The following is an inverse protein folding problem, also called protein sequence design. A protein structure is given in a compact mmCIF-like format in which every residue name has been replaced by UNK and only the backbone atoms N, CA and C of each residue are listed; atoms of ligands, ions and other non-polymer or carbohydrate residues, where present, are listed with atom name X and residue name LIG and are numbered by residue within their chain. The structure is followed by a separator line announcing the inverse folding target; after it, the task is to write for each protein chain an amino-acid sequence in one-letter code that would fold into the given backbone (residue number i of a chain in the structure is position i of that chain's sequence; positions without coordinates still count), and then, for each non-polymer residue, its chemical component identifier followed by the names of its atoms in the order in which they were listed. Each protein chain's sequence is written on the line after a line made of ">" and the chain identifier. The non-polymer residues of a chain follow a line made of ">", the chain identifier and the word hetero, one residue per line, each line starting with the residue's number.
data_IF_709400342143
#
_entry.id   IF_709400342143
#
_cell.length_a   1.000
_cell.length_b   1.000
_cell.length_c   1.000
_cell.angle_alpha   90.00
_cell.angle_beta   90.00
_cell.angle_gamma   90.00
#
_symmetry.space_group_name_H-M   'P 1'
#
loop_
_entity.id
_entity.type
_entity.pdbx_description
1 polymer ?
#
# COMPACT_ATOMS: atom_id res chain seq x y z
N UNK A 1 32.77 -35.16 -40.34
CA UNK A 1 32.41 -34.02 -39.76
C UNK A 1 32.96 -33.38 -38.11
N UNK A 2 33.32 -32.87 -37.80
CA UNK A 2 33.16 -32.20 -36.16
C UNK A 2 33.45 -32.92 -35.10
N UNK A 3 34.63 -33.61 -34.83
CA UNK A 3 35.23 -33.58 -33.26
C UNK A 3 34.59 -32.40 -32.45
N UNK A 4 33.85 -32.48 -31.43
CA UNK A 4 33.13 -31.79 -30.21
C UNK A 4 34.37 -31.71 -29.61
N UNK A 5 35.16 -30.86 -29.15
CA UNK A 5 36.62 -30.44 -27.97
C UNK A 5 35.58 -30.64 -26.40
N UNK A 6 36.66 -31.85 -25.87
CA UNK A 6 36.04 -31.85 -24.37
C UNK A 6 36.11 -30.19 -23.70
N UNK A 7 37.03 -29.15 -24.34
CA UNK A 7 36.86 -28.39 -23.80
C UNK A 7 36.21 -27.14 -23.53
N UNK A 8 35.16 -27.20 -24.81
CA UNK A 8 34.21 -26.57 -25.30
C UNK A 8 32.62 -26.86 -24.01
N UNK A 9 32.91 -28.05 -23.80
CA UNK A 9 31.96 -28.48 -22.75
C UNK A 9 32.29 -28.24 -21.16
N UNK A 10 33.37 -28.51 -20.69
CA UNK A 10 34.02 -27.54 -19.93
C UNK A 10 33.85 -25.87 -19.47
N UNK A 11 34.24 -25.36 -20.46
CA UNK A 11 33.94 -23.81 -20.81
C UNK A 11 32.22 -23.20 -20.57
N UNK A 12 31.02 -24.22 -21.12
CA UNK A 12 29.84 -23.91 -21.08
C UNK A 12 29.44 -24.53 -19.20
N UNK A 13 30.03 -25.28 -19.07
CA UNK A 13 29.50 -25.66 -17.92
C UNK A 13 29.93 -24.55 -16.11
N UNK A 14 31.35 -23.99 -16.64
CA UNK A 14 31.75 -23.02 -16.22
C UNK A 14 31.45 -21.51 -16.40
N UNK A 15 30.41 -21.57 -17.35
CA UNK A 15 29.61 -20.39 -18.10
C UNK A 15 28.28 -20.56 -17.01
N UNK A 16 27.52 -21.75 -16.76
CA UNK A 16 26.30 -21.95 -16.35
C UNK A 16 26.74 -21.59 -14.88
N UNK A 17 27.70 -22.23 -13.90
CA UNK A 17 27.88 -21.70 -12.62
C UNK A 17 27.96 -20.41 -12.54
N UNK A 18 28.32 -19.44 -13.16
CA UNK A 18 28.26 -18.03 -12.62
C UNK A 18 26.98 -17.40 -12.48
N UNK A 19 26.08 -17.81 -13.58
CA UNK A 19 24.99 -17.43 -13.78
C UNK A 19 23.81 -17.87 -12.67
N UNK A 20 24.05 -18.62 -11.69
CA UNK A 20 23.29 -19.37 -10.76
C UNK A 20 23.64 -18.35 -9.54
N UNK A 21 24.51 -17.53 -9.74
CA UNK A 21 25.52 -16.79 -8.37
C UNK A 21 24.55 -15.44 -7.93
N UNK A 22 23.92 -14.79 -9.46
CA UNK A 22 23.30 -13.68 -9.11
C UNK A 22 21.67 -14.10 -8.61
N UNK A 23 21.13 -15.21 -8.91
CA UNK A 23 19.71 -15.68 -8.52
C UNK A 23 19.65 -16.15 -6.87
N UNK A 24 20.11 -14.96 -6.34
CA UNK A 24 19.80 -14.87 -4.51
C UNK A 24 17.49 -15.11 -4.78
N UNK A 25 17.56 -15.86 -4.46
CA UNK A 25 15.85 -15.88 -4.78
C UNK A 25 15.47 -14.74 -3.14
N UNK A 26 14.95 -13.45 -3.89
CA UNK A 26 14.88 -13.03 -2.43
C UNK A 26 13.65 -13.38 -1.57
N UNK A 27 14.00 -14.45 -0.62
CA UNK A 27 13.21 -14.58 0.30
C UNK A 27 12.71 -13.57 1.12
N UNK A 28 11.58 -13.29 0.76
CA UNK A 28 10.83 -11.71 0.81
C UNK A 28 10.45 -12.64 2.29
N UNK A 29 10.87 -12.75 3.23
CA UNK A 29 10.62 -13.02 4.82
C UNK A 29 9.61 -12.00 5.31
N UNK A 30 8.23 -12.02 5.83
CA UNK A 30 7.29 -10.95 5.93
C UNK A 30 8.31 -9.87 7.28
N UNK A 31 8.65 -9.21 6.76
CA UNK A 31 9.84 -7.79 7.96
C UNK A 31 8.49 -7.86 9.26
N UNK A 32 9.15 -8.85 10.52
CA UNK A 32 8.41 -8.31 11.67
C UNK A 32 8.50 -6.94 12.20
N UNK A 33 7.68 -6.20 12.35
CA UNK A 33 7.25 -4.75 12.29
C UNK A 33 6.78 -4.18 13.83
N UNK A 34 7.54 -3.75 14.79
CA UNK A 34 6.71 -3.43 16.35
C UNK A 34 5.52 -2.25 15.96
N UNK A 35 5.52 -1.71 14.65
CA UNK A 35 4.70 -0.39 14.41
C UNK A 35 5.41 0.41 13.07
N UNK A 36 4.59 2.08 12.37
CA UNK A 36 5.00 2.33 11.39
C UNK A 36 3.63 3.23 11.23
N UNK A 37 4.55 4.05 10.23
CA UNK A 37 2.87 4.78 9.39
C UNK A 37 3.19 4.82 8.03
N UNK A 38 2.14 4.68 7.80
CA UNK A 38 2.06 4.21 6.10
C UNK A 38 1.16 5.68 5.38
N UNK A 39 1.99 5.95 3.91
CA UNK A 39 0.94 6.61 3.02
C UNK A 39 0.76 6.45 2.26
N UNK A 40 -0.96 6.82 2.11
CA UNK A 40 -2.13 6.23 1.57
C UNK A 40 -2.12 7.23 0.30
N UNK A 41 -1.99 6.87 -0.99
CA UNK A 41 -2.64 7.80 -1.41
C UNK A 41 -4.10 7.71 -1.98
N UNK A 42 -5.08 8.82 -2.37
CA UNK A 42 -6.52 8.94 -2.44
C UNK A 42 -6.70 9.95 -2.80
N UNK A 43 -8.00 9.69 -3.40
CA UNK A 43 -8.58 11.07 -4.75
C UNK A 43 -10.18 11.47 -4.07
N UNK A 44 -9.93 12.29 -3.34
CA UNK A 44 -11.68 12.97 -3.50
C UNK A 44 -12.18 13.47 -4.80
N UNK A 45 -11.31 13.47 -6.08
CA UNK A 45 -11.97 13.22 -7.57
C UNK A 45 -10.59 13.24 -8.42
N UNK A 46 -11.24 12.65 -9.58
CA UNK A 46 -10.26 12.48 -10.74
C UNK A 46 -10.85 13.52 -11.64
N UNK A 47 -9.74 13.07 -13.17
CA UNK A 47 -10.51 14.24 -13.93
C UNK A 47 -10.87 13.45 -15.26
N UNK A 48 -12.05 13.72 -16.22
CA UNK A 48 -12.56 13.08 -17.21
C UNK A 48 -12.81 13.99 -18.63
N UNK A 49 -11.86 13.72 -19.24
CA UNK A 49 -12.14 14.06 -21.10
C UNK A 49 -11.43 15.75 -20.96
N UNK A 50 -11.35 16.38 -22.09
CA UNK A 50 -9.81 17.15 -22.52
C UNK A 50 -10.11 18.70 -22.21
N UNK A 51 -11.36 18.37 -21.72
CA UNK A 51 -11.83 19.27 -20.16
C UNK A 51 -11.12 19.44 -18.81
N UNK A 52 -10.77 18.31 -18.82
CA UNK A 52 -10.39 18.03 -16.86
C UNK A 52 -11.68 18.27 -16.23
N UNK A 53 -12.36 17.64 -16.50
CA UNK A 53 -13.55 17.91 -15.43
C UNK A 53 -13.32 16.98 -14.52
N UNK A 54 -13.86 17.51 -13.12
CA UNK A 54 -14.05 16.90 -11.63
C UNK A 54 -14.54 15.93 -11.79
N UNK A 55 -14.08 14.73 -11.72
CA UNK A 55 -15.29 13.37 -11.31
C UNK A 55 -14.89 12.80 -9.95
N UNK A 56 -16.27 12.95 -9.32
CA UNK A 56 -15.86 12.60 -7.71
C UNK A 56 -15.85 11.39 -6.93
N UNK A 57 -15.38 10.75 -6.34
CA UNK A 57 -15.36 10.29 -5.51
C UNK A 57 -15.20 9.68 -3.93
N UNK A 58 -16.50 8.54 -3.65
CA UNK A 58 -16.40 8.13 -2.43
C UNK A 58 -15.31 7.18 -2.10
N UNK A 59 -14.04 7.56 -1.28
CA UNK A 59 -13.13 6.83 -0.43
C UNK A 59 -13.63 5.68 0.98
N UNK A 60 -13.08 4.59 0.40
CA UNK A 60 -12.98 3.29 1.21
C UNK A 60 -11.78 3.27 2.09
N UNK A 61 -11.21 3.27 2.69
CA UNK A 61 -9.91 2.81 3.26
C UNK A 61 -9.76 1.61 4.03
N UNK A 62 -9.19 0.44 3.93
CA UNK A 62 -9.19 -0.81 4.57
C UNK A 62 -7.62 -0.77 5.27
N UNK A 63 -7.80 -1.07 6.61
CA UNK A 63 -6.24 -1.73 7.69
C UNK A 63 -6.93 -2.52 7.94
N UNK A 64 -5.78 -4.02 7.62
CA UNK A 64 -6.02 -5.12 7.78
C UNK A 64 -4.63 -5.53 8.32
N UNK A 65 -4.84 -6.62 9.50
CA UNK A 65 -3.79 -6.71 10.39
C UNK A 65 -3.83 -8.47 9.76
N UNK A 66 -2.13 -8.44 9.42
CA UNK A 66 -2.00 -9.12 8.71
C UNK A 66 -1.26 -10.65 9.18
N UNK A 67 -0.96 -10.10 10.45
CA UNK A 67 -0.90 -11.28 11.73
C UNK A 67 -1.59 -12.42 12.31
N UNK A 68 -1.08 -13.86 11.95
CA UNK A 68 -1.70 -15.06 12.10
C UNK A 68 -2.34 -14.97 14.00
N UNK A 69 -1.52 -14.06 14.64
CA UNK A 69 -1.44 -14.48 16.25
C UNK A 69 -1.49 -13.08 17.12
N UNK A 70 -0.84 -12.39 16.81
CA UNK A 70 -0.40 -10.75 16.92
C UNK A 70 -2.09 -9.57 16.93
N UNK A 71 -2.40 -9.15 18.46
CA UNK A 71 -3.05 -8.07 17.74
C UNK A 71 -2.25 -6.69 17.31
N UNK A 72 -2.94 -5.84 17.02
CA UNK A 72 -1.86 -3.94 16.53
C UNK A 72 -2.90 -3.14 16.94
N UNK A 73 -2.45 -2.39 17.24
CA UNK A 73 -3.27 -0.80 17.44
C UNK A 73 -2.97 -0.12 16.41
N UNK A 74 -4.29 0.59 15.96
CA UNK A 74 -3.79 1.59 14.85
C UNK A 74 -4.07 2.79 15.65
N UNK A 75 -2.92 4.12 15.78
CA UNK A 75 -3.23 4.84 16.37
C UNK A 75 -3.19 5.92 15.97
N UNK A 76 -3.51 6.33 14.70
CA UNK A 76 -3.83 7.55 13.87
C UNK A 76 -3.84 6.82 12.44
N UNK A 77 -5.41 8.23 11.59
CA UNK A 77 -5.69 7.83 10.63
C UNK A 77 -6.05 9.01 10.17
N UNK A 78 -4.50 10.14 9.55
CA UNK A 78 -5.39 11.55 9.09
C UNK A 78 -5.04 11.94 7.63
N UNK A 79 -6.30 12.35 7.39
CA UNK A 79 -6.52 12.72 6.16
C UNK A 79 -6.40 13.93 5.54
N UNK A 80 -5.13 14.08 4.76
CA UNK A 80 -4.51 15.24 4.32
C UNK A 80 -5.46 15.86 2.76
N UNK A 81 -5.37 17.18 2.16
CA UNK A 81 -5.67 17.53 1.51
C UNK A 81 -4.00 17.24 0.56
N UNK A 82 -3.98 17.83 -0.83
CA UNK A 82 -3.08 17.73 -2.01
C UNK A 82 -2.23 19.11 -1.74
N UNK A 83 -2.19 19.70 -0.60
CA UNK A 83 -0.77 20.65 -0.34
C UNK A 83 -0.75 20.44 0.93
N UNK A 84 -1.31 18.74 1.74
CA UNK A 84 -0.48 18.72 2.85
C UNK A 84 -1.25 19.09 4.09
N UNK A 85 -2.55 19.70 4.01
CA UNK A 85 -3.18 20.41 5.24
C UNK A 85 -4.06 19.23 5.62
N UNK A 86 -3.76 19.48 7.16
CA UNK A 86 -4.72 17.89 7.88
C UNK A 86 -6.00 18.45 7.69
N UNK A 87 -6.79 17.84 6.96
CA UNK A 87 -8.40 18.20 6.88
C UNK A 87 -9.46 17.53 8.08
N UNK A 88 -8.86 16.19 8.16
CA UNK A 88 -9.73 15.00 8.91
C UNK A 88 -9.07 14.07 9.92
N UNK A 89 -9.34 13.95 11.14
CA UNK A 89 -9.10 12.64 11.82
C UNK A 89 -10.21 11.83 12.01
N UNK A 90 -9.88 10.59 11.11
CA UNK A 90 -10.66 9.19 11.06
C UNK A 90 -10.75 8.48 12.68
N UNK A 91 -9.98 8.04 13.61
CA UNK A 91 -10.22 7.58 14.18
C UNK A 91 -9.83 9.01 15.82
N UNK A 92 -10.63 8.89 16.68
CA UNK A 92 -10.39 9.51 17.99
C UNK A 92 -9.25 8.89 18.81
N UNK A 93 -9.18 7.71 18.87
CA UNK A 93 -8.56 7.36 20.25
C UNK A 93 -8.17 5.90 19.43
N UNK A 94 -6.72 5.36 20.04
CA UNK A 94 -6.08 4.40 19.51
C UNK A 94 -7.69 3.26 18.76
N UNK A 95 -7.13 1.96 18.18
CA UNK A 95 -8.21 1.04 17.92
C UNK A 95 -7.31 -0.10 17.46
N UNK A 96 -7.68 -1.14 18.60
CA UNK A 96 -7.26 -2.72 18.68
C UNK A 96 -7.81 -3.02 17.57
N UNK A 97 -6.96 -3.65 16.24
CA UNK A 97 -7.19 -4.77 15.53
C UNK A 97 -6.43 -5.90 15.47
N UNK A 98 -7.68 -7.12 15.88
CA UNK A 98 -7.48 -8.78 16.37
C UNK A 98 -6.31 -9.15 15.26
N UNK A 99 -5.69 -9.73 15.75
CA UNK A 99 -5.07 -11.13 14.55
C UNK A 99 -6.66 -11.27 13.73
N UNK A 100 -5.78 -11.14 11.99
CA UNK A 100 -6.90 -11.35 10.72
C UNK A 100 -7.91 -10.03 10.78
N UNK A 101 -7.56 -9.41 11.75
CA UNK A 101 -9.23 -8.39 11.69
C UNK A 101 -8.52 -7.04 11.01
N UNK A 102 -9.80 -6.52 10.39
CA UNK A 102 -9.56 -5.19 9.75
C UNK A 102 -10.66 -3.74 10.25
N UNK A 103 -9.75 -3.02 9.94
CA UNK A 103 -10.32 -1.69 10.54
C UNK A 103 -10.78 -1.12 8.85
N UNK A 104 -12.11 -0.23 8.66
CA UNK A 104 -12.94 0.01 7.44
C UNK A 104 -13.23 2.00 7.88
N UNK A 105 -12.51 2.91 7.27
CA UNK A 105 -12.40 4.44 7.03
C UNK A 105 -13.68 4.69 5.78
N UNK A 106 -14.46 5.49 5.90
CA UNK A 106 -15.06 6.22 4.74
C UNK A 106 -15.06 8.03 4.47
N UNK A 107 -14.73 8.31 3.49
CA UNK A 107 -14.93 9.63 3.09
C UNK A 107 -15.63 9.48 2.11
N UNK A 108 -17.08 10.38 2.19
CA UNK A 108 -17.94 10.74 1.22
C UNK A 108 -17.49 11.20 -0.17
N UNK A 109 -18.33 10.96 -0.93
CA UNK A 109 -18.07 11.32 -2.40
C UNK A 109 -18.12 13.03 -2.48
N UNK A 110 -18.71 13.05 -1.28
CA UNK A 110 -19.28 15.20 -2.17
C UNK A 110 -17.81 15.32 -0.52
N UNK A 111 -17.23 14.31 -0.37
CA UNK A 111 -16.08 15.46 -0.12
C UNK A 111 -15.16 15.71 -1.07
N UNK A 112 -14.80 16.66 -1.43
CA UNK A 112 -13.89 17.72 -2.56
C UNK A 112 -12.53 18.38 -1.83
N UNK A 113 -12.59 18.66 -0.72
CA UNK A 113 -11.21 19.44 -0.34
C UNK A 113 -10.25 18.51 -0.53
N UNK A 114 -9.74 17.42 -0.05
CA UNK A 114 -8.89 16.54 -0.44
C UNK A 114 -8.10 16.82 -1.66
N UNK A 115 -9.15 17.01 -2.99
CA UNK A 115 -8.58 17.10 -4.14
C UNK A 115 -8.19 15.86 -4.86
N UNK A 116 -6.87 15.98 -5.87
CA UNK A 116 -6.84 15.01 -6.33
C UNK A 116 -4.84 14.65 -6.31
N UNK A 117 -4.97 15.25 -5.05
CA UNK A 117 -3.43 14.99 -4.67
C UNK A 117 -3.84 14.23 -2.86
N UNK A 118 -5.01 13.84 -2.37
CA UNK A 118 -5.24 13.65 -0.94
C UNK A 118 -4.63 12.61 -1.00
N UNK A 119 -4.53 12.29 0.65
CA UNK A 119 -3.68 11.38 1.78
C UNK A 119 -3.88 10.98 2.60
N UNK A 120 -3.75 9.65 2.70
CA UNK A 120 -4.29 8.94 4.31
C UNK A 120 -2.65 8.81 5.40
N UNK A 121 -2.59 9.71 6.38
CA UNK A 121 -1.22 8.98 6.89
C UNK A 121 -1.92 8.06 8.08
N UNK A 122 -1.70 6.71 7.97
CA UNK A 122 -2.01 5.91 9.02
C UNK A 122 -1.08 5.00 10.27
N UNK A 123 -1.22 5.65 10.81
CA UNK A 123 0.43 5.13 11.70
C UNK A 123 -0.40 3.97 12.78
N UNK A 124 0.60 3.04 12.87
CA UNK A 124 -0.31 1.84 14.08
C UNK A 124 1.33 1.43 14.77
N UNK A 125 0.90 0.47 15.69
CA UNK A 125 2.01 -0.09 16.67
C UNK A 125 1.24 -2.02 17.22
N UNK A 126 2.01 -2.27 17.61
CA UNK A 126 2.32 -3.71 18.16
C UNK A 126 3.12 -3.82 19.06
N UNK A 127 3.17 -4.62 20.17
CA UNK A 127 3.49 -4.57 21.73
C UNK A 127 4.36 -5.85 21.33
N UNK A 128 3.76 -6.91 20.39
CA UNK A 128 4.77 -7.80 19.88
C UNK A 128 4.81 -7.42 18.49
N UNK A 129 6.63 -7.77 17.67
CA UNK A 129 6.63 -7.54 16.48
C UNK A 129 5.42 -8.47 15.55
N UNK A 130 4.55 -7.82 14.68
CA UNK A 130 4.13 -8.41 13.85
C UNK A 130 4.60 -7.96 12.23
N UNK A 131 3.58 -8.85 11.38
CA UNK A 131 4.15 -9.10 9.84
C UNK A 131 3.16 -7.82 9.09
N UNK A 132 3.69 -6.77 8.75
CA UNK A 132 3.75 -5.65 7.97
C UNK A 132 2.24 -5.73 7.58
N UNK A 133 1.50 -4.68 8.10
CA UNK A 133 -0.10 -4.53 7.79
C UNK A 133 -0.61 -4.47 6.64
N UNK A 134 -1.57 -4.57 6.22
CA UNK A 134 -2.37 -4.34 4.47
C UNK A 134 -2.99 -3.24 4.84
N UNK A 135 -2.38 -1.99 4.21
CA UNK A 135 -3.33 -0.79 3.87
C UNK A 135 -3.87 -0.03 2.53
N UNK A 136 -4.82 -0.59 2.12
CA UNK A 136 -5.46 -0.37 0.88
C UNK A 136 -6.97 1.03 0.73
N UNK A 137 -6.57 1.60 -0.23
CA UNK A 137 -8.17 2.33 -0.27
C UNK A 137 -8.66 1.70 -2.12
N UNK A 138 -9.88 2.00 -1.48
CA UNK A 138 -10.96 1.55 -3.21
C UNK A 138 -11.66 2.83 -3.13
N UNK A 139 -11.41 3.67 -4.21
CA UNK A 139 -12.58 4.61 -4.79
C UNK A 139 -13.10 4.01 -5.84
N UNK A 140 -14.58 4.59 -5.69
CA UNK A 140 -15.47 4.76 -5.95
C UNK A 140 -16.41 5.82 -6.88
N UNK A 141 -16.85 6.02 -7.80
CA UNK A 141 -17.43 7.22 -8.37
C UNK A 141 -18.35 6.77 -9.24
N UNK A 142 -19.49 7.34 -9.46
CA UNK A 142 -20.80 7.14 -9.72
C UNK A 142 -21.03 8.50 -11.08
N UNK A 143 -21.27 8.81 -12.17
CA UNK A 143 -21.87 9.72 -12.95
C UNK A 143 -22.54 9.26 -13.84
N UNK A 144 -24.28 9.83 -14.38
CA UNK A 144 -25.01 9.57 -14.75
C UNK A 144 -24.45 7.87 -15.48
N UNK A 145 -24.32 7.52 -16.15
CA UNK A 145 -24.79 6.15 -16.91
C UNK A 145 -23.04 5.66 -16.80
N UNK A 146 -22.25 6.07 -16.21
CA UNK A 146 -20.66 5.30 -15.96
C UNK A 146 -20.59 5.46 -14.54
N UNK A 147 -19.68 4.57 -14.42
CA UNK A 147 -19.04 3.71 -12.91
C UNK A 147 -18.15 3.81 -13.37
N UNK A 148 -16.82 3.93 -11.92
CA UNK A 148 -15.64 3.84 -11.99
C UNK A 148 -15.14 3.39 -10.89
N UNK A 149 -14.33 2.42 -10.47
CA UNK A 149 -13.62 2.25 -9.48
C UNK A 149 -11.88 1.85 -9.86
N UNK A 150 -11.40 2.55 -8.51
CA UNK A 150 -9.64 2.12 -8.69
C UNK A 150 -9.11 1.74 -7.56
N UNK A 151 -8.30 1.05 -7.15
CA UNK A 151 -7.56 1.39 -5.90
C UNK A 151 -5.98 1.57 -5.75
N UNK A 152 -5.66 2.00 -4.88
CA UNK A 152 -4.12 2.41 -4.17
C UNK A 152 -3.95 1.37 -3.18
N UNK A 153 -2.45 1.32 -2.90
CA UNK A 153 -2.06 0.58 -1.76
C UNK A 153 -1.00 1.86 -1.06
N UNK A 154 -0.72 1.40 0.11
CA UNK A 154 0.05 1.95 1.03
C UNK A 154 1.66 1.67 0.76
N UNK A 155 2.00 2.92 0.85
CA UNK A 155 4.04 2.65 0.93
C UNK A 155 4.22 2.82 2.38
N UNK A 156 5.17 2.78 3.13
CA UNK A 156 5.78 2.30 4.16
C UNK A 156 7.00 3.42 4.25
N UNK A 157 6.35 4.85 5.06
CA UNK A 157 7.43 5.67 5.42
C UNK A 157 8.81 5.27 6.46
N UNK A 158 9.52 5.32 5.48
CA UNK A 158 10.73 5.08 6.64
C UNK A 158 11.19 6.29 7.11
N UNK A 159 11.04 6.37 8.42
CA UNK A 159 11.45 7.62 9.25
C UNK A 159 12.57 7.11 9.44
N UNK A 160 13.72 8.02 9.15
CA UNK A 160 15.44 7.90 9.33
C UNK A 160 15.45 8.71 10.71
N UNK A 161 15.84 8.01 11.83
CA UNK A 161 16.24 8.61 12.98
C UNK A 161 18.08 8.72 13.32
#
# INVERSE_FOLDING_TARGET
>A
MGRLSWHSIFRALAFCAVLTAFCRPALAGSELLRGGTYFLPVYSHIYIGDRARPFLLAITVSVRNTSLTEPMTLTAADFYDSDGTLLNRYIDAPKTIEPFGSMRLTVAESEKHGGAGAKFLVSWTARTPVTAPHVEAVMIGSGGQQGISFTSQAVPLKIER
#
